data_IF_376616431329
#
_entry.id   IF_376616431329
#
_cell.length_a   1.000
_cell.length_b   1.000
_cell.length_c   1.000
_cell.angle_alpha   90.00
_cell.angle_beta   90.00
_cell.angle_gamma   90.00
#
_symmetry.space_group_name_H-M   'P 1'
#
loop_
_entity.id
_entity.type
_entity.pdbx_description
1 polymer ?
#
# COMPACT_ATOMS: atom_id res chain seq x y z
N UNK A 1 23.88 8.35 28.43
CA UNK A 1 22.78 8.09 27.86
C UNK A 1 22.18 8.46 29.68
N UNK A 2 21.43 9.17 29.61
CA UNK A 2 20.44 9.69 30.82
C UNK A 2 19.22 8.63 31.60
N UNK A 3 19.25 8.72 32.50
CA UNK A 3 18.66 7.46 33.41
C UNK A 3 16.62 7.37 32.86
N UNK A 4 16.65 8.85 32.72
CA UNK A 4 15.43 8.60 31.58
C UNK A 4 15.15 8.08 30.45
N UNK A 5 16.25 8.44 29.93
CA UNK A 5 16.11 7.33 28.10
C UNK A 5 16.34 6.28 28.55
N UNK A 6 16.94 5.96 29.07
CA UNK A 6 17.20 4.36 30.01
C UNK A 6 15.81 3.57 30.07
N UNK A 7 15.07 4.14 31.23
CA UNK A 7 13.41 3.77 31.27
C UNK A 7 12.57 3.83 30.21
N UNK A 8 12.82 4.76 28.96
CA UNK A 8 12.00 5.17 28.05
C UNK A 8 12.33 3.62 27.12
N UNK A 9 13.50 3.71 26.95
CA UNK A 9 14.05 2.32 26.10
C UNK A 9 13.65 0.93 26.85
N UNK A 10 13.80 0.79 27.95
CA UNK A 10 12.97 -0.51 28.99
C UNK A 10 11.81 -0.75 28.42
N UNK A 11 11.35 0.46 28.66
CA UNK A 11 9.48 0.24 28.51
C UNK A 11 9.04 0.15 27.26
N UNK A 12 9.75 0.83 26.28
CA UNK A 12 9.05 -0.12 25.08
C UNK A 12 9.81 -1.42 24.73
N UNK A 13 10.76 -2.14 25.48
CA UNK A 13 11.21 -3.43 24.77
C UNK A 13 10.45 -4.17 25.73
N UNK A 14 10.08 -3.77 27.09
CA UNK A 14 8.89 -3.73 27.85
C UNK A 14 7.32 -4.28 27.38
N UNK A 15 7.03 -3.67 26.56
CA UNK A 15 5.62 -3.19 25.72
C UNK A 15 5.46 -4.32 24.70
N UNK A 16 6.68 -4.53 24.00
CA UNK A 16 7.00 -5.49 22.73
C UNK A 16 6.79 -6.59 23.31
N UNK A 17 7.07 -7.28 24.42
CA UNK A 17 7.19 -8.51 24.79
C UNK A 17 5.77 -8.38 25.44
N UNK A 18 5.52 -7.40 25.62
CA UNK A 18 3.68 -7.74 26.98
C UNK A 18 2.39 -7.54 25.51
N UNK A 19 2.99 -7.09 24.39
CA UNK A 19 1.78 -7.11 23.91
C UNK A 19 2.12 -8.89 22.85
N UNK A 20 3.22 -9.37 22.55
CA UNK A 20 3.34 -10.58 22.12
C UNK A 20 2.99 -11.80 23.00
N UNK A 21 2.98 -11.76 24.04
CA UNK A 21 2.29 -12.25 25.44
C UNK A 21 0.99 -12.42 25.43
N UNK A 22 0.43 -11.52 25.37
CA UNK A 22 -1.27 -11.08 25.18
C UNK A 22 -1.63 -11.90 24.15
N UNK A 23 -1.05 -11.22 22.64
CA UNK A 23 -1.83 -12.16 21.62
C UNK A 23 -1.68 -13.80 21.54
N UNK A 24 -0.54 -13.89 22.00
CA UNK A 24 -0.25 -15.56 22.35
C UNK A 24 -1.74 -15.86 23.29
N UNK A 25 -1.72 -15.50 24.20
CA UNK A 25 -2.81 -15.85 25.36
C UNK A 25 -4.15 -15.20 24.63
N UNK A 26 -4.46 -14.46 23.82
CA UNK A 26 -5.79 -14.23 22.54
C UNK A 26 -6.16 -15.57 22.07
N UNK A 27 -4.89 -16.09 20.88
CA UNK A 27 -4.71 -17.02 20.14
C UNK A 27 -4.97 -18.26 20.36
N UNK A 28 -4.48 -18.29 21.83
CA UNK A 28 -5.14 -19.69 22.83
C UNK A 28 -6.17 -19.56 23.42
N UNK A 29 -6.94 -18.66 24.01
CA UNK A 29 -8.05 -18.17 24.49
C UNK A 29 -9.01 -18.63 23.15
N UNK A 30 -8.90 -18.31 21.68
CA UNK A 30 -9.62 -18.59 20.40
C UNK A 30 -9.71 -20.08 20.15
N UNK A 31 -8.87 -20.20 20.60
CA UNK A 31 -8.54 -21.84 19.87
C UNK A 31 -9.29 -23.07 21.32
N UNK A 32 -8.78 -22.57 22.06
CA UNK A 32 -10.02 -23.04 23.49
C UNK A 32 -11.13 -23.21 22.98
N UNK A 33 -12.12 -21.99 23.06
CA UNK A 33 -12.95 -21.32 22.49
C UNK A 33 -13.73 -22.12 21.72
N UNK A 34 -13.12 -22.81 20.33
CA UNK A 34 -13.34 -22.96 18.80
C UNK A 34 -13.76 -24.58 19.31
N UNK A 35 -12.21 -25.32 20.06
CA UNK A 35 -12.46 -26.27 20.52
C UNK A 35 -13.21 -26.93 21.58
N UNK A 36 -13.80 -26.59 23.17
CA UNK A 36 -14.68 -26.60 23.84
C UNK A 36 -15.94 -26.72 23.08
N UNK A 37 -16.56 -25.39 22.49
CA UNK A 37 -17.67 -25.11 22.05
C UNK A 37 -18.21 -25.51 20.61
N UNK A 38 -17.32 -26.69 20.09
CA UNK A 38 -17.60 -27.60 18.76
C UNK A 38 -18.58 -28.23 19.12
N UNK A 39 -19.83 -27.35 18.26
CA UNK A 39 -21.14 -28.28 18.18
C UNK A 39 -22.01 -27.51 19.39
N UNK A 40 -21.72 -26.65 20.17
CA UNK A 40 -22.36 -26.10 20.64
C UNK A 40 -23.50 -24.79 20.41
N UNK A 41 -24.35 -24.40 20.86
CA UNK A 41 -25.24 -23.47 20.45
C UNK A 41 -24.36 -21.62 20.83
N UNK A 42 -23.41 -20.99 20.64
CA UNK A 42 -23.05 -19.81 21.04
C UNK A 42 -24.00 -18.95 20.88
N UNK A 43 -24.59 -18.17 22.22
CA UNK A 43 -25.08 -17.06 22.12
C UNK A 43 -24.35 -15.66 21.22
N UNK A 44 -25.41 -14.80 21.12
CA UNK A 44 -24.81 -13.32 20.02
C UNK A 44 -23.49 -12.76 20.65
N UNK A 45 -23.54 -12.69 22.09
CA UNK A 45 -22.61 -11.95 23.08
C UNK A 45 -21.10 -12.70 22.71
N UNK A 46 -21.12 -14.36 22.42
CA UNK A 46 -20.26 -15.31 22.30
C UNK A 46 -19.67 -14.30 21.19
N UNK A 47 -21.01 -15.25 20.11
CA UNK A 47 -20.34 -14.70 19.12
C UNK A 47 -19.72 -13.29 18.49
N UNK A 48 -20.15 -12.23 19.09
CA UNK A 48 -19.70 -11.23 19.00
C UNK A 48 -18.24 -11.26 19.38
N UNK A 49 -17.95 -11.20 20.71
CA UNK A 49 -17.02 -11.38 21.32
C UNK A 49 -15.18 -12.39 20.47
N UNK A 50 -15.67 -13.25 19.84
CA UNK A 50 -15.23 -14.11 19.38
C UNK A 50 -14.86 -13.02 17.90
N UNK A 51 -15.54 -13.03 16.96
CA UNK A 51 -15.11 -11.81 15.71
C UNK A 51 -14.63 -11.02 16.15
N UNK A 52 -15.04 -10.27 17.26
CA UNK A 52 -13.83 -8.97 17.83
C UNK A 52 -12.21 -9.72 17.81
N UNK A 53 -11.83 -11.02 18.73
CA UNK A 53 -11.00 -11.07 18.89
C UNK A 53 -9.94 -11.69 17.33
N UNK A 54 -10.77 -12.37 16.53
CA UNK A 54 -10.36 -12.70 15.34
C UNK A 54 -10.11 -11.31 14.36
N UNK A 55 -11.08 -10.10 14.48
CA UNK A 55 -10.39 -9.13 14.04
C UNK A 55 -9.41 -7.84 14.31
N UNK A 56 -9.32 -7.94 15.57
CA UNK A 56 -7.71 -7.85 16.35
C UNK A 56 -6.59 -8.15 15.73
N UNK A 57 -6.54 -10.02 15.91
CA UNK A 57 -5.08 -10.74 15.03
C UNK A 57 -5.29 -10.21 14.10
N UNK A 58 -6.34 -10.08 12.90
CA UNK A 58 -5.95 -9.61 11.64
C UNK A 58 -5.55 -7.96 11.32
N UNK A 59 -5.53 -7.33 12.20
CA UNK A 59 -5.13 -6.21 12.49
C UNK A 59 -3.72 -6.12 12.72
N UNK A 60 -3.61 -6.90 13.61
CA UNK A 60 -2.01 -6.91 14.21
C UNK A 60 -1.29 -7.91 12.84
N UNK A 61 -1.96 -8.77 12.65
CA UNK A 61 -0.78 -9.58 11.24
C UNK A 61 -1.04 -8.25 9.77
N UNK A 62 -1.68 -7.55 9.42
CA UNK A 62 -1.52 -6.71 8.59
C UNK A 62 -0.42 -5.86 8.96
N UNK A 63 -0.54 -5.36 9.82
CA UNK A 63 0.18 -4.00 10.87
C UNK A 63 2.01 -4.75 10.31
N UNK A 64 1.97 -5.97 11.43
CA UNK A 64 3.56 -6.76 10.90
C UNK A 64 3.94 -6.77 9.15
N UNK A 65 3.37 -6.76 8.66
CA UNK A 65 3.07 -7.23 7.35
C UNK A 65 3.56 -5.78 6.42
N UNK A 66 2.59 -4.86 7.25
CA UNK A 66 3.33 -3.63 6.66
C UNK A 66 4.85 -2.93 6.98
N UNK A 67 5.00 -2.95 8.35
CA UNK A 67 6.53 -2.92 8.62
C UNK A 67 7.61 -3.40 8.10
N UNK A 68 7.36 -4.86 7.34
CA UNK A 68 8.50 -5.54 5.98
C UNK A 68 8.29 -4.59 4.96
N UNK A 69 7.38 -4.03 4.84
CA UNK A 69 7.10 -3.05 3.21
C UNK A 69 7.76 -1.92 3.17
N UNK A 70 8.59 -1.61 4.17
CA UNK A 70 8.98 0.32 4.13
C UNK A 70 10.84 -0.34 3.59
N UNK A 71 11.19 -0.46 2.43
CA UNK A 71 12.41 -0.98 1.58
C UNK A 71 12.32 -0.06 0.53
N UNK A 72 11.63 1.01 1.23
CA UNK A 72 11.53 2.65 0.50
C UNK A 72 13.35 3.29 1.20
N UNK A 73 13.99 2.52 1.47
CA UNK A 73 14.84 2.89 1.97
C UNK A 73 15.85 2.15 1.50
N UNK A 74 17.18 3.24 0.19
CA UNK A 74 18.10 2.56 0.02
C UNK A 74 18.89 1.79 1.44
N UNK A 75 18.96 0.59 0.63
CA UNK A 75 20.13 -0.51 1.11
C UNK A 75 21.43 -0.42 0.89
N UNK A 76 22.51 0.04 1.14
CA UNK A 76 23.95 -0.07 0.62
C UNK A 76 24.08 -1.51 0.49
N UNK A 77 24.78 -1.93 -0.91
CA UNK A 77 25.18 -3.25 -1.21
C UNK A 77 26.16 -3.88 -0.12
N UNK A 78 25.90 -5.34 0.84
CA UNK A 78 26.86 -5.77 1.69
C UNK A 78 28.25 -5.48 0.95
N UNK A 79 29.29 -5.49 1.83
CA UNK A 79 30.88 -5.13 1.63
C UNK A 79 31.46 -6.63 0.47
N UNK A 80 32.62 -5.88 -0.26
CA UNK A 80 32.78 -7.13 -1.30
C UNK A 80 33.79 -8.03 -1.00
N UNK A 81 34.05 -8.48 0.27
CA UNK A 81 34.38 -9.34 0.90
C UNK A 81 34.24 -10.97 0.97
N UNK A 82 32.83 -11.18 1.21
CA UNK A 82 32.25 -12.32 0.95
C UNK A 82 31.99 -13.30 0.16
N UNK A 83 33.38 -14.07 -0.82
CA UNK A 83 32.73 -14.25 -1.65
C UNK A 83 31.60 -15.49 -2.30
N UNK A 84 31.49 -16.24 -0.97
CA UNK A 84 30.71 -17.65 -1.12
C UNK A 84 29.10 -17.99 -1.07
N UNK A 85 28.75 -16.38 -0.66
CA UNK A 85 26.92 -16.28 -0.41
C UNK A 85 26.98 -15.44 -1.73
N UNK A 86 27.76 -15.00 -2.73
CA UNK A 86 27.24 -13.74 -3.35
C UNK A 86 26.52 -14.46 -4.92
N UNK A 87 27.26 -15.81 -4.92
CA UNK A 87 26.74 -16.62 -6.68
C UNK A 87 25.43 -16.61 -6.34
N UNK A 88 25.28 -17.39 -5.21
CA UNK A 88 23.59 -18.04 -4.79
C UNK A 88 22.89 -16.63 -4.53
N UNK A 89 23.00 -15.78 -4.11
CA UNK A 89 22.16 -14.70 -3.77
C UNK A 89 21.85 -14.03 -5.51
N UNK A 90 23.23 -13.98 -6.09
CA UNK A 90 22.42 -12.94 -7.71
C UNK A 90 21.76 -14.07 -8.78
N UNK A 91 22.48 -15.31 -8.79
CA UNK A 91 21.41 -15.95 -9.00
C UNK A 91 20.03 -16.20 -8.91
N UNK A 92 20.09 -16.33 -7.84
CA UNK A 92 18.39 -16.31 -7.34
C UNK A 92 17.46 -14.62 -7.49
N UNK A 93 18.66 -13.49 -7.55
CA UNK A 93 18.14 -12.20 -8.43
C UNK A 93 17.82 -12.07 -9.38
N UNK A 94 18.57 -13.20 -10.24
CA UNK A 94 18.40 -12.97 -11.75
C UNK A 94 17.42 -13.87 -12.41
N UNK A 95 17.16 -14.82 -11.33
CA UNK A 95 15.70 -16.11 -11.81
C UNK A 95 14.52 -15.43 -10.92
N UNK A 96 15.08 -14.18 -10.51
CA UNK A 96 13.54 -13.89 -9.74
C UNK A 96 12.95 -12.84 -11.13
N UNK A 97 11.52 -13.04 -10.92
CA UNK A 97 10.32 -12.49 -12.00
C UNK A 97 10.42 -10.76 -11.12
N UNK A 98 10.96 -9.85 -11.88
CA UNK A 98 10.11 -8.47 -11.25
C UNK A 98 8.43 -8.40 -11.21
N UNK A 99 8.74 -8.22 -9.64
CA UNK A 99 7.34 -7.91 -9.29
C UNK A 99 7.24 -6.50 -9.50
N UNK A 100 6.09 -5.49 -9.65
CA UNK A 100 5.89 -4.20 -9.70
C UNK A 100 5.27 -4.03 -8.06
N UNK A 101 5.96 -2.97 -7.47
CA UNK A 101 5.26 -2.63 -5.95
C UNK A 101 4.09 -2.36 -6.47
N UNK A 102 2.92 -2.98 -5.95
CA UNK A 102 1.36 -2.48 -5.70
C UNK A 102 2.18 -1.26 -4.97
N UNK A 103 2.43 0.53 -5.85
CA UNK A 103 1.36 1.52 -5.17
C UNK A 103 0.07 1.90 -4.64
N UNK A 104 0.09 2.01 -3.61
CA UNK A 104 -1.28 2.95 -3.21
C UNK A 104 -1.25 4.07 -4.45
N UNK A 105 -2.33 3.89 -5.32
CA UNK A 105 -2.68 5.14 -6.14
C UNK A 105 -2.99 6.34 -5.66
N UNK A 106 -2.50 7.48 -6.05
CA UNK A 106 -3.00 8.67 -5.48
C UNK A 106 -4.33 8.73 -6.24
N UNK A 107 -5.23 9.80 -5.62
CA UNK A 107 -6.45 10.18 -5.93
C UNK A 107 -6.46 10.64 -7.67
N UNK A 108 -4.86 11.43 -8.19
CA UNK A 108 -5.08 11.73 -9.11
C UNK A 108 -4.78 10.67 -10.26
N UNK A 109 -3.95 9.37 -10.25
CA UNK A 109 -3.58 8.74 -10.63
C UNK A 109 -5.15 7.84 -10.72
N UNK A 110 -5.91 7.77 -10.09
CA UNK A 110 -7.00 6.84 -10.03
C UNK A 110 -8.12 7.59 -11.22
N UNK A 111 -8.54 8.81 -11.08
CA UNK A 111 -8.66 9.99 -11.92
C UNK A 111 -8.43 9.66 -13.25
N UNK A 112 -7.19 9.79 -13.45
CA UNK A 112 -6.57 9.92 -15.14
C UNK A 112 -6.75 8.21 -15.53
N UNK A 113 -6.90 7.19 -14.44
CA UNK A 113 -7.14 5.84 -15.17
C UNK A 113 -8.42 5.51 -15.41
N UNK A 114 -9.54 5.91 -14.37
CA UNK A 114 -10.95 6.45 -14.82
C UNK A 114 -11.19 7.32 -16.02
N UNK A 115 -10.73 8.20 -16.59
CA UNK A 115 -10.99 9.01 -17.65
C UNK A 115 -9.88 8.14 -19.14
N UNK A 116 -8.92 7.75 -18.73
CA UNK A 116 -8.40 6.63 -19.97
C UNK A 116 -9.22 5.49 -20.47
N UNK A 117 -9.62 4.77 -19.13
CA UNK A 117 -10.64 4.26 -19.40
C UNK A 117 -12.04 3.77 -20.28
N UNK A 118 -12.26 5.47 -19.81
CA UNK A 118 -13.67 5.98 -20.47
C UNK A 118 -13.53 5.95 -21.29
N UNK A 119 -12.24 6.83 -21.88
CA UNK A 119 -11.85 7.53 -23.55
C UNK A 119 -11.57 6.07 -24.30
N UNK A 120 -10.85 4.87 -23.72
CA UNK A 120 -10.76 3.73 -24.45
C UNK A 120 -12.52 3.02 -24.67
N UNK A 121 -13.17 3.12 -24.33
CA UNK A 121 -14.59 2.58 -24.52
C UNK A 121 -15.42 3.63 -25.58
N UNK A 122 -14.84 4.99 -25.48
CA UNK A 122 -15.80 5.69 -26.34
C UNK A 122 -14.97 5.23 -27.64
N UNK A 123 -13.31 4.79 -27.72
CA UNK A 123 -12.38 4.99 -29.00
C UNK A 123 -12.56 3.78 -29.58
N UNK A 124 -13.98 2.54 -28.61
CA UNK A 124 -13.45 1.56 -29.61
C UNK A 124 -15.46 1.44 -30.84
N UNK A 125 -15.89 2.18 -30.36
CA UNK A 125 -16.97 3.13 -31.32
C UNK A 125 -16.71 3.46 -32.65
N UNK A 126 -16.29 2.42 -33.44
CA UNK A 126 -16.60 2.52 -35.08
C UNK A 126 -16.00 3.69 -35.67
N UNK A 127 -15.14 4.27 -36.34
CA UNK A 127 -15.57 5.51 -36.91
C UNK A 127 -16.57 5.32 -37.90
N UNK A 128 -17.93 5.37 -37.75
CA UNK A 128 -18.46 5.93 -38.58
C UNK A 128 -17.81 7.21 -39.82
N UNK A 129 -17.45 6.79 -41.00
CA UNK A 129 -17.28 7.61 -41.91
C UNK A 129 -18.22 8.71 -41.86
N UNK A 130 -18.61 9.82 -41.10
CA UNK A 130 -19.35 10.76 -41.23
C UNK A 130 -19.04 11.24 -42.68
N UNK A 131 -20.45 11.05 -43.62
CA UNK A 131 -20.64 11.73 -44.84
C UNK A 131 -20.90 13.40 -44.39
N UNK A 132 -19.65 13.47 -44.84
CA UNK A 132 -19.77 15.35 -45.32
C UNK A 132 -21.19 16.00 -45.79
N UNK A 133 -22.47 15.81 -45.22
CA UNK A 133 -23.43 17.20 -46.22
C UNK A 133 -22.76 18.43 -45.61
N UNK A 134 -21.91 19.49 -46.28
CA UNK A 134 -22.09 20.86 -46.12
C UNK A 134 -22.31 21.28 -44.72
N UNK A 135 -21.60 21.40 -43.28
CA UNK A 135 -21.39 22.44 -42.35
C UNK A 135 -20.25 22.71 -42.29
N UNK A 136 -19.95 24.17 -41.84
CA UNK A 136 -18.77 24.40 -41.79
C UNK A 136 -18.80 24.58 -40.40
N UNK A 137 -17.62 24.33 -39.74
CA UNK A 137 -17.10 24.21 -38.41
C UNK A 137 -16.98 25.93 -37.83
N UNK A 138 -17.63 26.40 -37.42
CA UNK A 138 -17.56 27.69 -36.87
C UNK A 138 -16.94 27.82 -35.10
N UNK A 139 -15.73 28.11 -35.06
CA UNK A 139 -15.27 28.46 -33.74
C UNK A 139 -15.61 29.59 -33.37
N UNK A 140 -16.76 29.56 -33.10
CA UNK A 140 -17.42 30.55 -31.90
C UNK A 140 -16.02 30.67 -30.85
N UNK A 141 -15.75 31.41 -29.82
CA UNK A 141 -14.52 31.35 -28.90
C UNK A 141 -13.22 30.53 -29.15
N UNK A 142 -12.04 31.54 -30.05
CA UNK A 142 -10.44 31.70 -29.81
C UNK A 142 -10.77 32.20 -28.19
N UNK A 143 -10.27 31.37 -27.33
CA UNK A 143 -9.68 31.95 -26.31
C UNK A 143 -8.16 32.75 -26.83
N UNK A 144 -8.04 33.93 -26.21
CA UNK A 144 -7.43 35.15 -26.59
C UNK A 144 -6.21 34.69 -25.14
N UNK A 145 -4.90 34.01 -25.22
CA UNK A 145 -4.46 33.81 -23.84
C UNK A 145 -3.83 35.07 -23.83
N UNK A 146 -4.20 35.56 -22.95
CA UNK A 146 -3.64 37.18 -22.35
C UNK A 146 -2.36 36.70 -21.92
N UNK A 147 -1.18 36.64 -22.02
CA UNK A 147 0.12 36.57 -21.40
C UNK A 147 0.37 37.36 -20.45
N UNK A 148 0.19 37.28 -19.23
CA UNK A 148 0.32 38.52 -18.22
C UNK A 148 1.77 37.98 -18.04
N UNK A 149 2.82 38.68 -18.54
CA UNK A 149 3.80 39.81 -18.71
C UNK A 149 4.84 38.74 -17.58
N UNK A 150 5.81 37.88 -18.76
CA UNK A 150 6.75 37.13 -18.11
C UNK A 150 7.57 38.49 -17.60
N UNK A 151 7.58 38.76 -16.01
CA UNK A 151 8.71 39.48 -15.31
C UNK A 151 10.26 38.73 -15.93
N UNK A 152 11.00 39.59 -16.03
CA UNK A 152 12.41 39.25 -16.31
C UNK A 152 12.93 39.33 -14.83
N UNK A 153 13.84 37.69 -14.65
CA UNK A 153 14.04 37.39 -13.25
C UNK A 153 15.59 38.09 -13.30
N UNK A 154 15.46 38.93 -11.91
CA UNK A 154 16.65 39.38 -11.34
C UNK A 154 18.24 38.66 -11.90
N UNK A 155 19.25 38.38 -12.57
CA UNK A 155 20.35 37.75 -12.28
C UNK A 155 20.95 38.44 -11.38
N UNK A 156 21.25 37.95 -10.11
CA UNK A 156 22.14 38.50 -9.59
C UNK A 156 23.07 37.22 -8.74
#
# INVERSE_FOLDING_TARGET
LTLERLREESRRAYLKKREERELALLKQSLQDEEDLFRGAKLTEAEKKRIQMGKQILSMVEERDGEEDKDDEFYRLPGDFHEKHSRAKQQEALLMSRYNEPKLEKSEQDLWEESQTQKAGAIGGRQKKAIKSDGYELLFDDQIDFVMQETREGYDK
#
